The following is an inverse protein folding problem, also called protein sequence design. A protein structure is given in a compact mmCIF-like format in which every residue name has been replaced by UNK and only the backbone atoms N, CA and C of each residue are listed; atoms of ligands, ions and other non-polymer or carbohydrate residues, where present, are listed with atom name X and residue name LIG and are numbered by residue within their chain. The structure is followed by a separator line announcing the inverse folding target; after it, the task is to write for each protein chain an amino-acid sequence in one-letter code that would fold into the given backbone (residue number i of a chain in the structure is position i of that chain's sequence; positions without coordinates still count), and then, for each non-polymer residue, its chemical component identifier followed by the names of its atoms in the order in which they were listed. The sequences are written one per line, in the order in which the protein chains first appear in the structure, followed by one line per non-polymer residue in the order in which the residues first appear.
data_IF_550115890881
#
_entry.id   IF_550115890881
#
_cell.length_a   1.000
_cell.length_b   1.000
_cell.length_c   1.000
_cell.angle_alpha   90.00
_cell.angle_beta   90.00
_cell.angle_gamma   90.00
#
_symmetry.space_group_name_H-M   'P 1'
#
loop_
_entity.id
_entity.type
_entity.pdbx_description
1 polymer ?
#
# COMPACT_ATOMS: atom_id res chain seq x y z
N UNK A 1 18.48 -3.05 14.43
CA UNK A 1 16.80 -3.10 14.74
C UNK A 1 16.10 -2.02 13.90
N UNK A 2 15.06 -2.62 13.27
CA UNK A 2 14.55 -1.20 12.72
C UNK A 2 13.54 -0.63 13.55
N UNK A 3 13.70 1.05 13.29
CA UNK A 3 13.05 1.98 14.52
C UNK A 3 12.13 2.20 13.61
N UNK A 4 10.93 1.92 14.45
CA UNK A 4 9.48 2.35 13.87
C UNK A 4 9.43 3.99 15.08
N UNK A 5 8.58 4.84 14.06
CA UNK A 5 8.40 6.25 14.78
C UNK A 5 6.88 6.35 14.23
N UNK A 6 6.31 7.28 15.43
CA UNK A 6 4.55 7.52 15.35
C UNK A 6 4.67 8.67 14.88
N UNK A 7 3.49 8.81 14.28
CA UNK A 7 2.86 10.08 13.98
C UNK A 7 1.42 10.36 15.27
N UNK A 8 1.82 10.96 16.20
CA UNK A 8 1.17 10.63 17.19
C UNK A 8 -0.12 11.47 16.74
N UNK A 9 -0.92 11.11 17.30
CA UNK A 9 -3.01 11.30 16.66
C UNK A 9 -2.87 12.74 16.86
N UNK A 10 -3.63 13.61 16.02
CA UNK A 10 -4.08 14.95 15.92
C UNK A 10 -5.24 15.12 16.94
N UNK A 11 -4.66 14.98 18.31
CA UNK A 11 -6.05 15.29 18.83
C UNK A 11 -5.41 16.91 19.79
N UNK A 12 -5.92 17.59 19.06
CA UNK A 12 -5.85 19.22 19.72
C UNK A 12 -7.04 19.31 20.39
N UNK A 13 -8.41 18.90 20.34
CA UNK A 13 -9.60 18.78 21.17
C UNK A 13 -9.89 17.94 22.41
N UNK A 14 -9.79 18.98 23.49
CA UNK A 14 -10.34 17.97 24.55
C UNK A 14 -11.32 16.64 24.68
N UNK A 15 -11.89 17.26 23.69
CA UNK A 15 -13.87 16.22 22.76
C UNK A 15 -13.19 15.15 22.14
N UNK A 16 -11.62 14.66 21.67
CA UNK A 16 -11.40 13.31 21.16
C UNK A 16 -11.43 13.72 19.14
N UNK A 17 -11.35 15.12 18.73
CA UNK A 17 -11.85 14.98 17.66
C UNK A 17 -10.86 16.33 16.86
N UNK A 18 -10.18 15.84 15.89
CA UNK A 18 -9.30 16.87 15.44
C UNK A 18 -9.68 18.52 15.50
N UNK A 19 -8.59 19.48 15.07
CA UNK A 19 -9.58 20.81 15.46
C UNK A 19 -9.81 21.38 13.74
N UNK A 20 -10.46 22.05 13.65
CA UNK A 20 -10.92 22.59 12.03
C UNK A 20 -10.14 23.59 11.72
N UNK A 21 -10.66 24.23 10.20
CA UNK A 21 -9.55 24.64 9.66
C UNK A 21 -7.94 25.03 10.28
N UNK A 22 -7.38 24.10 10.02
CA UNK A 22 -5.85 23.73 10.28
C UNK A 22 -5.40 22.96 8.79
N UNK A 23 -4.33 23.33 8.83
CA UNK A 23 -3.61 22.69 7.69
C UNK A 23 -2.09 22.46 8.69
N UNK A 24 -1.87 20.84 8.76
CA UNK A 24 -0.56 20.27 9.12
C UNK A 24 0.71 19.70 8.47
N UNK A 25 1.53 19.67 8.40
CA UNK A 25 2.66 19.13 7.75
C UNK A 25 3.78 18.56 8.24
N UNK A 26 3.52 16.95 7.46
CA UNK A 26 4.35 16.15 8.73
C UNK A 26 5.62 15.53 7.13
N UNK A 27 7.08 16.40 7.59
CA UNK A 27 8.27 15.95 6.68
C UNK A 27 9.02 14.97 7.51
N UNK A 28 9.47 13.85 6.23
CA UNK A 28 9.37 13.10 6.82
C UNK A 28 11.20 12.87 5.76
N UNK A 29 12.33 13.05 6.57
CA UNK A 29 13.58 13.40 5.98
C UNK A 29 14.46 12.08 6.53
N UNK A 30 14.66 10.81 5.47
CA UNK A 30 15.91 9.77 5.52
C UNK A 30 17.25 10.25 4.85
N UNK A 31 18.04 9.38 5.87
CA UNK A 31 19.42 8.98 4.81
C UNK A 31 19.01 8.85 3.51
N UNK A 32 20.66 9.48 2.99
CA UNK A 32 21.01 8.80 1.64
C UNK A 32 20.03 7.21 1.20
N UNK A 33 19.36 7.15 0.11
CA UNK A 33 18.93 5.59 0.11
C UNK A 33 17.85 5.21 0.75
N UNK A 34 17.69 6.08 1.82
CA UNK A 34 16.30 5.30 2.31
C UNK A 34 15.08 5.68 1.64
N UNK A 35 13.71 5.14 1.68
CA UNK A 35 12.99 5.66 1.32
C UNK A 35 11.84 5.24 3.06
N UNK A 36 10.59 6.18 2.93
CA UNK A 36 9.52 6.24 4.25
C UNK A 36 8.47 5.16 3.52
N UNK A 37 8.40 4.16 4.41
CA UNK A 37 7.18 3.84 4.85
C UNK A 37 5.98 4.43 5.59
N UNK A 38 4.65 4.91 5.48
CA UNK A 38 3.86 5.33 6.12
C UNK A 38 2.71 4.47 6.12
N UNK A 39 2.12 3.55 7.34
CA UNK A 39 1.44 3.01 7.60
C UNK A 39 -0.20 3.50 8.77
N UNK A 40 -0.91 3.54 8.14
CA UNK A 40 -2.29 4.04 9.15
C UNK A 40 -2.80 2.58 9.66
N UNK A 41 -2.56 2.99 10.69
CA UNK A 41 -3.54 2.07 12.10
C UNK A 41 -4.75 2.23 12.47
N UNK A 42 -5.12 3.66 12.54
CA UNK A 42 -6.30 4.04 12.42
C UNK A 42 -6.45 5.48 11.61
N UNK A 43 -7.66 5.29 10.72
CA UNK A 43 -8.08 6.76 10.08
C UNK A 43 -9.43 6.99 10.43
N UNK A 44 -10.17 8.23 10.79
CA UNK A 44 -11.30 8.36 10.61
C UNK A 44 -11.05 9.95 10.39
N UNK A 45 -11.03 10.41 8.60
CA UNK A 45 -10.85 11.95 8.35
C UNK A 45 -12.12 12.21 7.46
N UNK A 46 -12.70 12.88 8.13
CA UNK A 46 -14.08 13.61 7.13
C UNK A 46 -13.95 13.45 5.76
N UNK A 47 -15.17 13.04 5.32
CA UNK A 47 -14.97 13.28 3.77
C UNK A 47 -15.88 12.19 2.70
N UNK A 48 -16.38 12.51 1.55
CA UNK A 48 -17.02 11.88 0.86
C UNK A 48 -16.76 11.93 -0.74
N UNK A 49 -17.38 11.18 -1.36
CA UNK A 49 -16.72 10.55 -2.85
C UNK A 49 -15.57 10.46 -3.46
N UNK A 50 -15.04 11.34 -3.95
CA UNK A 50 -13.78 10.92 -4.61
C UNK A 50 -12.35 11.92 -3.62
N UNK A 51 -13.11 12.47 -2.72
CA UNK A 51 -12.13 12.96 -1.69
C UNK A 51 -11.30 14.82 -2.93
N UNK A 52 -12.02 14.70 -3.60
CA UNK A 52 -11.45 16.06 -4.87
C UNK A 52 -11.74 17.31 -4.33
N UNK A 53 -11.36 18.11 -4.74
CA UNK A 53 -11.72 19.47 -4.17
C UNK A 53 -13.31 19.76 -4.59
N UNK A 54 -13.89 19.25 -5.16
CA UNK A 54 -15.03 19.06 -5.08
C UNK A 54 -16.43 18.83 -3.90
N UNK A 55 -15.77 17.64 -3.40
CA UNK A 55 -16.44 16.86 -2.39
C UNK A 55 -16.46 17.66 -1.26
N UNK A 56 -15.78 18.68 -0.90
CA UNK A 56 -15.20 19.59 -0.23
C UNK A 56 -15.10 19.28 1.72
N UNK A 57 -13.99 17.68 1.27
CA UNK A 57 -13.88 16.88 2.38
C UNK A 57 -12.71 17.49 3.18
N UNK A 58 -12.29 17.24 4.24
CA UNK A 58 -11.14 16.87 5.01
C UNK A 58 -10.30 16.29 4.03
N UNK A 59 -8.95 16.19 4.28
CA UNK A 59 -8.01 15.16 3.54
C UNK A 59 -6.48 15.12 3.86
N UNK A 60 -6.20 13.22 3.91
CA UNK A 60 -4.24 13.24 3.99
C UNK A 60 -4.16 13.38 2.01
N UNK A 61 -3.10 13.97 2.00
CA UNK A 61 -2.56 13.83 1.06
C UNK A 61 -0.92 13.71 1.25
N UNK A 62 -0.08 12.58 0.30
CA UNK A 62 1.04 12.89 -0.07
C UNK A 62 2.15 13.45 -0.76
N UNK A 63 3.31 13.39 -0.63
CA UNK A 63 4.00 14.22 -1.62
C UNK A 63 5.15 13.97 -1.47
N UNK A 64 6.55 13.25 -3.11
CA UNK A 64 7.23 13.14 -2.97
C UNK A 64 8.24 14.41 -3.26
N UNK A 65 7.72 15.67 -3.34
CA UNK A 65 8.03 16.72 -3.60
C UNK A 65 7.62 17.70 -2.56
N UNK A 66 9.10 18.74 -2.75
CA UNK A 66 8.90 19.71 -2.03
C UNK A 66 8.10 20.89 -2.50
N UNK A 67 7.90 20.65 -3.85
CA UNK A 67 6.54 21.81 -4.02
C UNK A 67 5.36 21.13 -3.89
N UNK A 68 4.41 21.16 -4.68
CA UNK A 68 2.49 21.21 -4.23
C UNK A 68 2.57 20.48 -5.83
N UNK A 69 2.26 19.65 -5.95
CA UNK A 69 2.26 18.71 -7.19
C UNK A 69 0.60 18.34 -7.11
N UNK A 70 -0.20 19.19 -8.11
CA UNK A 70 -1.78 18.74 -8.41
C UNK A 70 -1.76 16.99 -8.92
N UNK A 71 -1.00 16.72 -9.14
CA UNK A 71 -1.28 14.69 -9.19
C UNK A 71 -1.74 13.88 -7.90
N UNK A 72 -0.57 14.50 -7.09
CA UNK A 72 -1.36 13.43 -5.65
C UNK A 72 -2.73 13.34 -5.16
N UNK A 73 -2.67 11.96 -4.68
CA UNK A 73 -4.16 11.37 -4.64
C UNK A 73 -4.30 11.86 -3.25
N UNK A 74 -5.61 12.46 -2.87
CA UNK A 74 -5.87 12.54 -1.23
C UNK A 74 -6.76 11.40 -1.21
N UNK A 75 -6.98 11.29 0.54
CA UNK A 75 -7.62 10.05 1.35
C UNK A 75 -8.75 10.69 2.13
N UNK A 76 -9.33 10.35 2.52
CA UNK A 76 -10.56 10.27 3.48
C UNK A 76 -11.79 9.70 3.10
N UNK A 77 -12.53 9.89 4.64
CA UNK A 77 -13.72 8.96 4.49
C UNK A 77 -13.61 7.40 4.43
N UNK A 78 -14.14 7.06 3.38
CA UNK A 78 -14.15 5.65 2.99
C UNK A 78 -12.94 5.16 2.05
N UNK A 79 -12.00 6.42 1.43
CA UNK A 79 -11.05 6.15 0.50
C UNK A 79 -9.72 6.40 1.38
N UNK A 80 -9.76 5.51 2.60
CA UNK A 80 -8.95 5.38 3.31
C UNK A 80 -7.63 4.81 2.63
N UNK A 81 -6.32 5.04 3.05
CA UNK A 81 -5.31 4.37 2.52
C UNK A 81 -5.98 2.67 2.58
N UNK A 82 -5.27 1.87 1.97
CA UNK A 82 -5.74 0.05 2.63
C UNK A 82 -4.35 -0.71 2.83
N UNK A 83 -3.62 0.42 1.80
CA UNK A 83 -1.90 -0.55 2.20
C UNK A 83 -1.18 0.76 2.78
N UNK A 84 0.15 0.23 3.06
CA UNK A 84 0.80 0.98 3.19
C UNK A 84 1.60 1.85 2.21
N UNK A 85 1.60 3.03 2.34
CA UNK A 85 2.19 4.57 1.50
C UNK A 85 4.01 4.41 1.57
N UNK A 86 4.21 4.19 0.63
CA UNK A 86 5.52 4.50 0.12
C UNK A 86 6.06 5.54 -0.67
N UNK A 87 7.50 6.08 -0.14
CA UNK A 87 7.51 7.44 -1.04
C UNK A 87 8.93 6.62 -1.88
N UNK A 88 9.02 7.54 -2.85
CA UNK A 88 10.06 7.34 -4.04
C UNK A 88 11.56 7.94 -3.88
N UNK A 89 11.82 8.82 -2.54
CA UNK A 89 13.23 9.03 -2.25
C UNK A 89 13.18 9.24 -0.78
N UNK A 90 14.32 9.84 -0.10
CA UNK A 90 14.51 9.67 1.24
C UNK A 90 13.81 11.10 1.82
N UNK A 91 12.88 11.97 1.27
CA UNK A 91 11.59 12.97 1.33
C UNK A 91 10.71 12.34 1.12
N UNK A 92 9.67 12.59 2.10
CA UNK A 92 8.38 12.52 1.95
C UNK A 92 7.88 13.66 2.71
N UNK A 93 6.26 13.74 2.11
CA UNK A 93 5.63 14.85 2.55
C UNK A 93 4.39 14.59 3.18
N UNK A 94 3.91 14.18 4.06
CA UNK A 94 2.00 13.83 4.22
C UNK A 94 1.57 15.71 5.06
N UNK A 95 0.21 15.88 4.17
CA UNK A 95 -0.41 17.12 4.76
C UNK A 95 -1.85 16.47 4.97
N UNK A 96 -1.72 16.82 6.12
CA UNK A 96 -3.53 17.22 6.54
C UNK A 96 -4.01 18.21 6.47
N UNK A 97 -5.46 18.69 5.94
CA UNK A 97 -5.97 19.54 5.81
C UNK A 97 -7.46 19.82 6.32
N UNK A 98 -8.09 20.47 7.07
CA UNK A 98 -9.76 20.22 7.60
C UNK A 98 -10.06 21.95 7.20
N UNK A 99 -11.06 21.83 6.72
CA UNK A 99 -12.33 22.38 6.61
C UNK A 99 -13.02 23.72 7.71
N UNK A 100 -13.93 24.17 7.79
CA UNK A 100 -14.66 24.55 8.86
C UNK A 100 -16.51 23.90 8.99
N UNK A 101 -15.93 22.79 8.09
CA UNK A 101 -17.72 22.13 7.88
C UNK A 101 -17.91 21.15 9.32
N UNK A 102 -17.09 19.80 9.04
CA UNK A 102 -17.52 18.62 9.48
C UNK A 102 -15.96 18.30 10.17
N UNK A 103 -15.76 17.81 11.26
CA UNK A 103 -14.73 16.71 11.54
C UNK A 103 -14.75 15.34 11.69
N UNK A 104 -13.65 14.68 12.45
CA UNK A 104 -13.57 13.26 12.27
C UNK A 104 -12.65 13.13 13.30
N UNK A 105 -12.41 12.06 14.08
CA UNK A 105 -11.82 11.69 15.27
C UNK A 105 -10.19 11.18 14.77
N UNK A 106 -9.86 11.66 13.46
CA UNK A 106 -8.53 11.67 13.12
C UNK A 106 -8.01 10.48 12.90
N UNK A 107 -6.72 10.40 12.46
CA UNK A 107 -5.70 8.82 12.57
C UNK A 107 -4.72 8.64 13.02
N UNK A 108 -4.18 8.12 13.11
CA UNK A 108 -2.89 7.17 14.27
C UNK A 108 -2.14 6.26 13.00
N UNK A 109 -0.66 6.63 12.61
CA UNK A 109 -0.49 5.94 11.95
C UNK A 109 1.39 6.14 12.15
N UNK A 110 1.67 4.54 11.85
CA UNK A 110 3.52 4.33 11.99
C UNK A 110 4.04 4.75 10.61
N UNK A 111 5.37 5.08 11.12
CA UNK A 111 6.09 5.73 9.82
C UNK A 111 7.96 4.91 10.30
N UNK A 112 8.32 4.22 9.25
CA UNK A 112 9.75 3.68 9.06
C UNK A 112 10.57 4.16 8.01
N UNK A 113 11.90 4.56 8.17
CA UNK A 113 12.63 4.34 7.34
C UNK A 113 13.37 3.17 6.80
N UNK A 114 13.80 2.92 5.32
CA UNK A 114 14.26 1.74 5.04
C UNK A 114 15.12 1.70 3.54
N UNK A 115 16.67 1.25 4.12
CA UNK A 115 17.73 1.62 3.25
C UNK A 115 16.87 0.81 1.74
N UNK A 116 17.10 1.41 1.04
CA UNK A 116 17.22 0.74 -0.94
C UNK A 116 17.83 -0.17 -1.10
N UNK A 117 19.13 -0.16 -0.67
CA UNK A 117 19.91 -1.09 -0.80
C UNK A 117 19.85 -2.61 -0.10
N UNK A 118 19.08 -2.87 0.81
CA UNK A 118 18.63 -4.17 1.36
C UNK A 118 18.21 -5.55 0.88
N UNK A 119 17.53 -4.50 -0.22
CA UNK A 119 16.55 -5.09 -1.03
C UNK A 119 17.36 -5.39 -2.36
N UNK A 120 18.75 -4.82 -2.85
CA UNK A 120 19.77 -5.47 -3.84
C UNK A 120 20.67 -6.38 -3.42
N UNK A 121 20.87 -6.50 -2.03
CA UNK A 121 21.55 -7.12 -1.41
C UNK A 121 20.81 -8.79 -0.95
N UNK A 122 19.46 -9.10 -1.08
CA UNK A 122 19.02 -10.27 -1.20
C UNK A 122 20.05 -11.24 -2.13
N UNK A 123 20.69 -12.65 -2.09
CA UNK A 123 21.06 -13.02 -3.16
C UNK A 123 19.71 -13.17 -3.76
N UNK A 124 19.75 -13.40 -5.29
CA UNK A 124 19.21 -13.47 -5.99
C UNK A 124 19.11 -15.06 -6.03
N UNK A 125 18.48 -15.44 -5.03
CA UNK A 125 17.73 -16.95 -5.01
C UNK A 125 18.08 -17.32 -6.23
N UNK A 126 18.80 -18.05 -7.08
CA UNK A 126 18.96 -18.11 -8.46
C UNK A 126 18.00 -18.28 -9.26
N UNK A 127 17.47 -17.46 -10.28
CA UNK A 127 16.43 -17.51 -11.32
C UNK A 127 16.49 -18.42 -11.96
N UNK A 128 16.62 -19.86 -11.36
CA UNK A 128 16.90 -21.32 -12.36
C UNK A 128 15.23 -21.42 -12.62
N UNK A 129 14.80 -20.89 -13.56
CA UNK A 129 14.40 -21.41 -14.54
C UNK A 129 13.92 -23.03 -14.70
N UNK A 130 13.07 -23.68 -13.41
CA UNK A 130 12.79 -25.05 -13.69
C UNK A 130 11.68 -24.66 -14.00
N UNK A 131 10.94 -24.73 -15.33
CA UNK A 131 10.11 -24.95 -15.88
C UNK A 131 9.64 -26.47 -15.41
N UNK A 132 9.35 -26.70 -14.40
CA UNK A 132 8.92 -28.15 -14.27
C UNK A 132 8.17 -28.27 -15.02
N UNK A 133 8.26 -28.81 -16.35
CA UNK A 133 7.52 -29.78 -17.51
C UNK A 133 7.10 -30.87 -16.48
N UNK A 134 5.80 -31.28 -15.93
CA UNK A 134 5.33 -32.65 -15.54
C UNK A 134 5.42 -32.98 -16.28
N UNK A 135 6.49 -34.28 -16.75
CA UNK A 135 6.51 -35.58 -17.11
C UNK A 135 5.65 -36.22 -16.84
N UNK A 136 4.23 -35.87 -17.18
CA UNK A 136 3.36 -37.32 -17.25
C UNK A 136 4.05 -38.14 -17.65
N UNK A 137 4.52 -39.32 -16.70
CA UNK A 137 4.93 -40.68 -17.30
C UNK A 137 3.95 -40.82 -18.03
N UNK A 138 4.94 -41.85 -18.94
CA UNK A 138 4.35 -43.11 -20.20
C UNK A 138 3.10 -43.81 -19.83
N UNK A 139 2.36 -43.54 -18.68
CA UNK A 139 1.44 -44.94 -18.10
C UNK A 139 -0.20 -44.58 -18.53
N UNK A 140 -0.25 -43.58 -19.94
CA UNK A 140 -1.49 -43.09 -20.43
C UNK A 140 -1.83 -43.39 -21.50
N UNK A 141 -0.94 -43.50 -22.31
CA UNK A 141 -0.62 -44.38 -23.35
C UNK A 141 -0.84 -45.86 -23.11
N UNK A 142 0.06 -46.36 -22.55
CA UNK A 142 -0.36 -48.10 -22.81
C UNK A 142 -1.65 -48.33 -22.39
N UNK A 143 -2.60 -47.18 -21.47
CA UNK A 143 -4.39 -48.08 -21.25
C UNK A 143 -4.85 -47.51 -21.86
N UNK A 144 -4.97 -46.44 -22.44
CA UNK A 144 -5.89 -46.18 -24.06
C UNK A 144 -5.51 -47.22 -25.23
N UNK A 145 -4.61 -47.74 -25.46
CA UNK A 145 -4.24 -49.23 -26.34
C UNK A 145 -4.61 -49.99 -25.92
N UNK A 146 -4.83 -50.50 -24.77
CA UNK A 146 -5.52 -51.54 -24.21
C UNK A 146 -6.89 -51.33 -24.04
N UNK A 147 -7.95 -50.38 -23.87
CA UNK A 147 -8.62 -50.26 -23.68
C UNK A 147 -9.61 -49.91 -25.33
N UNK A 148 -8.69 -50.09 -26.11
CA UNK A 148 -9.03 -49.55 -27.63
C UNK A 148 -9.14 -51.08 -28.40
N UNK A 149 -8.10 -51.95 -28.13
CA UNK A 149 -7.90 -53.20 -28.37
C UNK A 149 -9.43 -54.57 -27.86
N UNK A 150 -9.71 -54.28 -26.77
CA UNK A 150 -10.80 -54.70 -25.66
C UNK A 150 -12.25 -54.50 -26.67
N UNK A 151 -12.11 -52.98 -26.88
CA UNK A 151 -13.48 -52.52 -27.50
C UNK A 151 -13.23 -53.13 -28.96
N UNK A 152 -12.27 -53.12 -29.69
CA UNK A 152 -12.55 -54.11 -30.94
C UNK A 152 -12.57 -55.43 -30.95
N UNK A 153 -12.61 -56.43 -29.83
CA UNK A 153 -12.54 -57.36 -29.64
C UNK A 153 -14.46 -57.84 -29.19
N UNK A 154 -14.49 -56.71 -29.05
CA UNK A 154 -16.47 -56.89 -28.49
C UNK A 154 -17.30 -56.67 -29.93
N UNK A 155 -16.99 -55.89 -30.22
CA UNK A 155 -17.37 -55.22 -31.66
C UNK A 155 -17.21 -55.92 -33.30
N UNK A 156 -16.67 -57.41 -32.81
CA UNK A 156 -16.30 -58.21 -34.15
C UNK A 156 -17.19 -59.87 -33.83
#
# INVERSE_FOLDING_TARGET
MKKSYFIEKIFLSSIGFYPRNVDCQYVFLGAKDQVVFVTFEYFDVEGRGQCDDKAKSDFVLFSNYRTRDRTNRRFCGALKPKDTIKSESNYFRMIFHSNDIFDGTGFFARYQFFDQGTTRKLPKLMSTSSSSKLKISSIITTFLISIFRILLVINN
#
